data_IF_310168405864
#
_entry.id   IF_310168405864
#
_cell.length_a   1.000
_cell.length_b   1.000
_cell.length_c   1.000
_cell.angle_alpha   90.00
_cell.angle_beta   90.00
_cell.angle_gamma   90.00
#
_symmetry.space_group_name_H-M   'P 1'
#
loop_
_entity.id
_entity.type
_entity.pdbx_description
1 polymer ?
#
# COMPACT_ATOMS: atom_id res chain seq x y z
N UNK A 1 0.46 24.02 5.73
CA UNK A 1 0.97 22.52 6.29
C UNK A 1 0.62 21.43 5.45
N UNK A 2 1.08 20.61 4.43
CA UNK A 2 0.60 19.35 3.94
C UNK A 2 0.82 18.33 4.55
N UNK A 3 -0.18 17.47 4.84
CA UNK A 3 -0.24 16.75 6.09
C UNK A 3 -0.71 14.91 4.70
N UNK A 4 0.72 14.25 4.38
CA UNK A 4 0.84 13.33 4.03
C UNK A 4 0.17 12.37 4.63
N UNK A 5 -0.68 11.36 3.84
CA UNK A 5 -1.22 10.23 4.16
C UNK A 5 -0.18 8.84 3.73
N UNK A 6 0.28 8.03 5.01
CA UNK A 6 1.04 7.20 4.59
C UNK A 6 0.48 5.76 5.76
N UNK A 7 0.16 4.92 4.80
CA UNK A 7 -0.07 3.39 4.77
C UNK A 7 0.79 2.49 4.76
N UNK A 8 1.61 1.21 5.29
CA UNK A 8 2.00 0.58 4.86
C UNK A 8 1.11 -1.05 4.19
N UNK A 9 1.58 -1.32 2.94
CA UNK A 9 0.60 -2.31 2.15
C UNK A 9 1.08 -3.87 3.56
N UNK A 10 0.10 -4.31 3.48
CA UNK A 10 0.44 -5.96 4.39
C UNK A 10 0.85 -6.63 3.57
N UNK A 11 1.67 -7.66 3.84
CA UNK A 11 2.47 -8.50 3.30
C UNK A 11 1.40 -9.48 3.80
N UNK A 12 0.96 -10.37 2.51
CA UNK A 12 0.28 -11.84 2.61
C UNK A 12 1.34 -12.70 2.62
N UNK A 13 1.34 -13.45 3.57
CA UNK A 13 2.50 -14.55 3.87
C UNK A 13 3.88 -13.94 4.11
N UNK A 14 3.95 -12.95 4.40
CA UNK A 14 5.65 -12.43 5.16
C UNK A 14 6.62 -12.31 4.32
N UNK A 15 6.25 -12.18 3.32
CA UNK A 15 6.93 -12.38 1.61
C UNK A 15 6.91 -11.55 0.84
N UNK A 16 5.44 -11.65 0.34
CA UNK A 16 5.75 -10.78 -0.99
C UNK A 16 4.10 -9.68 -0.87
N UNK A 17 4.08 -8.52 -1.21
CA UNK A 17 3.12 -7.85 -1.51
C UNK A 17 1.95 -8.32 -2.77
N UNK A 18 0.93 -8.78 -2.49
CA UNK A 18 -0.11 -9.42 -3.98
C UNK A 18 -0.13 -8.19 -4.90
N UNK A 19 -0.08 -7.96 -5.60
CA UNK A 19 -0.15 -7.46 -7.72
C UNK A 19 -1.38 -7.00 -7.65
N UNK A 20 -1.92 -6.10 -8.38
CA UNK A 20 -2.90 -5.92 -8.81
C UNK A 20 -4.35 -5.19 -8.26
N UNK A 21 -5.65 -5.56 -8.46
CA UNK A 21 -6.88 -4.91 -7.81
C UNK A 21 -6.82 -4.81 -5.80
N UNK A 22 -6.84 -3.81 -5.43
CA UNK A 22 -6.87 -4.21 -4.31
C UNK A 22 -7.98 -3.30 -3.38
N UNK A 23 -9.10 -3.33 -2.54
CA UNK A 23 -10.00 -2.29 -1.68
C UNK A 23 -9.25 -1.88 -0.65
N UNK A 24 -9.01 -0.64 -0.44
CA UNK A 24 -8.72 0.11 0.42
C UNK A 24 -9.37 1.35 1.47
N UNK A 25 -9.74 1.19 2.76
CA UNK A 25 -11.13 1.68 3.31
C UNK A 25 -10.23 2.75 4.01
N UNK A 26 -10.45 4.05 4.20
CA UNK A 26 -10.49 5.48 4.68
C UNK A 26 -11.39 5.09 5.76
N UNK A 27 -11.44 5.37 6.82
CA UNK A 27 -12.19 5.70 8.18
C UNK A 27 -12.20 6.53 8.84
N UNK A 28 -13.18 7.61 8.94
CA UNK A 28 -12.68 8.99 9.34
C UNK A 28 -13.92 8.89 11.26
N UNK A 29 -13.44 8.52 11.89
CA UNK A 29 -14.19 8.12 13.09
C UNK A 29 -13.93 9.05 14.20
N UNK A 30 -14.56 9.88 14.95
CA UNK A 30 -14.72 10.78 15.94
C UNK A 30 -13.86 10.23 17.51
N UNK A 31 -14.56 9.13 17.92
CA UNK A 31 -13.86 8.01 18.63
C UNK A 31 -12.90 7.18 18.27
N UNK A 32 -11.71 7.82 19.06
CA UNK A 32 -10.69 6.12 18.42
C UNK A 32 -10.85 4.62 19.03
N UNK A 33 -11.79 4.37 20.09
CA UNK A 33 -12.23 3.37 20.27
C UNK A 33 -12.89 2.47 18.76
N UNK A 34 -13.52 3.33 18.15
CA UNK A 34 -14.14 2.83 16.77
C UNK A 34 -13.45 2.80 15.67
N UNK A 35 -12.01 3.01 15.67
CA UNK A 35 -10.69 3.14 14.86
C UNK A 35 -10.32 1.50 14.59
N UNK A 36 -11.22 0.22 14.50
CA UNK A 36 -11.00 -0.84 14.04
C UNK A 36 -11.19 -1.06 12.73
N UNK A 37 -10.73 -2.47 11.82
CA UNK A 37 -10.53 -2.51 10.84
C UNK A 37 -12.06 -2.91 9.93
N UNK A 38 -12.74 -2.46 9.27
CA UNK A 38 -13.84 -2.59 8.38
C UNK A 38 -14.88 -2.29 9.53
N UNK A 39 -15.29 -2.06 10.46
CA UNK A 39 -16.25 -1.13 11.65
C UNK A 39 -16.68 0.03 10.65
N UNK A 40 -18.25 -0.03 11.02
CA UNK A 40 -18.86 0.76 10.95
C UNK A 40 -18.99 2.11 11.60
N UNK A 41 -18.72 3.66 11.38
CA UNK A 41 -19.10 4.23 12.42
C UNK A 41 -20.12 5.08 12.48
N UNK A 42 -20.55 4.99 13.43
CA UNK A 42 -22.39 5.82 13.71
C UNK A 42 -22.13 6.95 13.40
N UNK A 43 -20.71 8.27 13.62
CA UNK A 43 -20.82 9.39 13.90
C UNK A 43 -19.13 9.45 12.95
N UNK A 44 -19.01 9.92 11.56
CA UNK A 44 -18.04 9.64 10.61
C UNK A 44 -18.09 9.89 9.23
N UNK A 45 -17.23 9.39 8.28
CA UNK A 45 -17.09 8.69 7.30
C UNK A 45 -16.34 7.44 6.91
N UNK A 46 -17.01 6.48 6.02
CA UNK A 46 -16.24 5.47 5.70
C UNK A 46 -16.40 5.27 4.21
N UNK A 47 -15.11 5.51 3.17
CA UNK A 47 -15.06 5.59 1.73
C UNK A 47 -13.91 4.27 1.41
N UNK A 48 -14.56 3.48 0.72
CA UNK A 48 -13.93 2.69 -0.02
C UNK A 48 -13.23 2.71 -1.70
N UNK A 49 -11.93 2.53 -1.42
CA UNK A 49 -11.30 3.07 -2.98
C UNK A 49 -10.43 1.82 -3.29
N UNK A 50 -10.66 1.69 -4.90
CA UNK A 50 -9.70 1.03 -5.14
C UNK A 50 -8.36 1.27 -5.55
N UNK A 51 -7.74 0.42 -5.26
CA UNK A 51 -5.72 0.61 -5.61
C UNK A 51 -5.73 -0.13 -6.78
N UNK A 52 -4.64 0.36 -7.30
CA UNK A 52 -3.32 -0.79 -8.05
C UNK A 52 -2.56 -0.83 -7.70
N UNK A 53 -1.97 -2.01 -6.92
CA UNK A 53 -0.74 -2.44 -6.69
C UNK A 53 0.19 -2.85 -7.76
N UNK A 54 1.10 -2.00 -7.79
CA UNK A 54 2.35 -2.54 -9.29
C UNK A 54 3.21 -2.57 -8.79
N UNK A 55 3.86 -3.64 -8.72
CA UNK A 55 5.45 -3.60 -8.22
C UNK A 55 6.52 -2.52 -9.28
N UNK A 56 7.41 -2.37 -8.40
CA UNK A 56 8.41 -1.27 -9.21
C UNK A 56 9.61 -2.21 -9.57
N UNK A 57 9.41 -2.04 -10.93
CA UNK A 57 10.52 -2.59 -11.88
C UNK A 57 11.46 -1.74 -11.07
N UNK A 58 12.88 -3.06 -11.08
CA UNK A 58 13.96 -2.09 -10.48
C UNK A 58 14.60 -1.70 -11.82
N UNK A 59 15.14 -0.86 -12.38
CA UNK A 59 15.40 -0.79 -13.47
C UNK A 59 17.17 -1.24 -13.77
N UNK A 60 17.03 -2.51 -14.84
CA UNK A 60 18.29 -2.59 -14.86
C UNK A 60 19.30 -1.45 -15.25
N UNK A 61 19.69 -0.62 -14.49
CA UNK A 61 21.18 -0.65 -14.43
C UNK A 61 22.48 -1.40 -14.62
N UNK A 62 22.55 -1.76 -16.02
CA UNK A 62 23.68 -2.31 -16.62
C UNK A 62 24.88 -1.61 -16.38
N UNK A 63 25.71 -2.29 -15.16
CA UNK A 63 26.79 -2.29 -14.47
C UNK A 63 27.10 -3.38 -15.47
N UNK A 64 27.37 -3.59 -15.97
CA UNK A 64 28.70 -4.58 -16.78
C UNK A 64 29.48 -3.89 -17.78
N UNK A 65 30.26 -3.18 -17.06
CA UNK A 65 32.09 -3.13 -17.39
C UNK A 65 32.61 -4.27 -17.30
N UNK A 66 32.99 -4.74 -18.20
CA UNK A 66 34.62 -5.53 -17.59
C UNK A 66 34.60 -7.48 -17.86
N UNK A 67 34.83 -7.50 -19.40
CA UNK A 67 35.48 -8.95 -19.13
C UNK A 67 34.91 -10.20 -19.99
N UNK A 68 34.42 -10.19 -20.99
CA UNK A 68 34.58 -11.76 -21.74
C UNK A 68 35.79 -11.71 -22.04
N UNK A 69 36.37 -12.72 -21.53
CA UNK A 69 37.48 -13.42 -21.90
C UNK A 69 36.87 -14.85 -22.79
N UNK A 70 37.60 -14.95 -24.27
CA UNK A 70 37.28 -16.73 -24.77
C UNK A 70 38.61 -17.06 -24.83
#
# INVERSE_FOLDING_TARGET
TQSDISFTIPQIDGRYYVGGQHRVRIVLVQDTRNRKPCQNTGYGEVRDYTVNIIRKEVSKETHDTGNILF
#
